data_IF_986332565999
#
_entry.id   IF_986332565999
#
_cell.length_a   1.000
_cell.length_b   1.000
_cell.length_c   1.000
_cell.angle_alpha   90.00
_cell.angle_beta   90.00
_cell.angle_gamma   90.00
#
_symmetry.space_group_name_H-M   'P 1'
#
loop_
_entity.id
_entity.type
_entity.pdbx_description
1 polymer ?
#
# COMPACT_ATOMS: atom_id res chain seq x y z
N UNK A 1 -19.83 -54.11 -1.03
CA UNK A 1 -20.14 -52.67 -1.74
C UNK A 1 -20.02 -52.71 -3.29
N UNK A 2 -21.05 -52.45 -4.51
CA UNK A 2 -20.85 -52.66 -5.70
C UNK A 2 -20.13 -51.13 -6.24
N UNK A 3 -19.81 -51.72 -6.87
CA UNK A 3 -18.38 -50.51 -7.33
C UNK A 3 -19.21 -49.18 -8.08
N UNK A 4 -20.68 -49.31 -8.72
CA UNK A 4 -21.49 -48.89 -8.80
C UNK A 4 -21.62 -47.87 -8.14
N UNK A 5 -22.04 -48.27 -6.54
CA UNK A 5 -22.37 -47.40 -5.24
C UNK A 5 -21.34 -46.47 -4.95
N UNK A 6 -20.09 -47.26 -5.15
CA UNK A 6 -18.85 -46.62 -4.77
C UNK A 6 -18.37 -45.04 -5.99
N UNK A 7 -18.81 -45.26 -7.26
CA UNK A 7 -18.54 -44.29 -7.95
C UNK A 7 -19.78 -43.31 -8.01
N UNK A 8 -20.64 -43.58 -7.60
CA UNK A 8 -22.07 -42.69 -7.36
C UNK A 8 -21.71 -41.59 -6.29
N UNK A 9 -21.14 -42.25 -5.21
CA UNK A 9 -20.86 -41.56 -3.85
C UNK A 9 -19.61 -40.77 -4.21
N UNK A 10 -18.60 -40.93 -5.03
CA UNK A 10 -17.54 -39.93 -5.47
C UNK A 10 -18.47 -38.79 -6.35
N UNK A 11 -19.05 -39.05 -7.44
CA UNK A 11 -19.91 -38.20 -8.40
C UNK A 11 -20.78 -37.13 -7.10
N UNK A 12 -21.46 -38.00 -6.12
CA UNK A 12 -22.21 -37.21 -5.23
C UNK A 12 -20.99 -36.32 -4.56
N UNK A 13 -20.66 -36.49 -4.01
CA UNK A 13 -19.28 -35.64 -3.30
C UNK A 13 -18.33 -34.76 -4.31
N UNK A 14 -18.26 -34.92 -5.59
CA UNK A 14 -17.91 -34.30 -6.56
C UNK A 14 -18.94 -32.73 -7.21
N UNK A 15 -19.89 -33.49 -6.92
CA UNK A 15 -21.25 -32.16 -7.02
C UNK A 15 -21.13 -31.69 -5.85
N UNK A 16 -21.49 -31.91 -5.12
CA UNK A 16 -21.63 -31.12 -4.05
C UNK A 16 -20.24 -30.25 -3.46
N UNK A 17 -19.47 -30.36 -3.88
CA UNK A 17 -18.13 -29.68 -3.97
C UNK A 17 -18.16 -28.35 -5.07
N UNK A 18 -18.45 -28.15 -6.37
CA UNK A 18 -18.49 -27.46 -7.29
C UNK A 18 -19.34 -25.99 -6.62
N UNK A 19 -20.42 -26.11 -5.98
CA UNK A 19 -20.85 -24.82 -5.31
C UNK A 19 -20.24 -24.62 -3.91
N UNK A 20 -18.77 -25.09 -3.38
CA UNK A 20 -17.97 -24.62 -2.64
C UNK A 20 -17.44 -24.10 -3.15
N UNK A 21 -17.59 -21.81 -2.24
CA UNK A 21 -16.47 -20.78 -2.91
C UNK A 21 -15.66 -20.92 -2.89
N UNK A 22 -14.56 -20.64 -3.59
CA UNK A 22 -12.70 -20.58 -3.20
C UNK A 22 -12.02 -19.70 -2.63
N UNK A 23 -13.06 -18.41 -2.16
CA UNK A 23 -12.99 -17.59 -1.23
C UNK A 23 -13.80 -17.34 -0.04
N UNK A 24 -13.69 -17.37 0.49
CA UNK A 24 -14.99 -17.49 1.85
C UNK A 24 -14.82 -15.43 2.07
N UNK A 25 -14.94 -14.91 1.04
CA UNK A 25 -15.43 -13.34 0.53
C UNK A 25 -16.18 -13.37 1.86
N UNK A 26 -15.71 -11.94 2.87
CA UNK A 26 -16.73 -11.41 3.42
C UNK A 26 -16.58 -9.78 3.29
N UNK A 27 -17.23 -9.33 1.75
CA UNK A 27 -16.97 -8.03 1.75
C UNK A 27 -18.64 -7.04 1.77
N UNK A 28 -18.76 -6.73 3.05
CA UNK A 28 -19.95 -6.19 2.60
C UNK A 28 -20.78 -6.07 1.28
N UNK A 29 -22.19 -6.41 0.83
CA UNK A 29 -22.25 -6.30 -0.49
C UNK A 29 -23.15 -4.57 0.07
N UNK A 30 -22.58 -3.33 -0.18
CA UNK A 30 -22.91 -2.62 0.22
C UNK A 30 -23.48 -1.76 -1.32
N UNK A 31 -24.98 -1.29 -1.20
CA UNK A 31 -25.51 -1.43 -2.38
C UNK A 31 -25.46 0.42 -3.26
N UNK A 32 -24.54 1.07 -2.40
CA UNK A 32 -24.50 2.69 -2.93
C UNK A 32 -23.06 3.11 -3.40
N UNK A 33 -22.81 2.44 -4.28
CA UNK A 33 -21.84 3.50 -5.22
C UNK A 33 -21.94 4.50 -6.57
N UNK A 34 -23.50 4.83 -6.06
CA UNK A 34 -24.55 5.67 -7.56
C UNK A 34 -24.83 6.86 -6.68
N UNK A 35 -24.22 7.07 -5.30
CA UNK A 35 -24.43 8.62 -5.05
C UNK A 35 -23.48 9.22 -5.87
N UNK A 36 -23.58 10.70 -6.27
CA UNK A 36 -23.08 11.51 -6.32
C UNK A 36 -22.97 12.36 -4.98
N UNK A 37 -21.54 12.55 -4.68
CA UNK A 37 -21.33 13.01 -3.48
C UNK A 37 -20.96 14.22 -3.81
N UNK A 38 -21.46 15.79 -3.04
CA UNK A 38 -21.15 16.89 -3.46
C UNK A 38 -19.27 17.57 -2.68
N UNK A 39 -18.77 17.29 -3.68
CA UNK A 39 -17.59 18.10 -2.97
C UNK A 39 -17.62 19.57 -2.76
N UNK A 40 -17.00 19.70 -1.66
CA UNK A 40 -17.18 20.73 -0.78
C UNK A 40 -15.84 21.83 -1.63
N UNK A 41 -15.45 22.46 -2.05
CA UNK A 41 -14.61 23.32 -2.29
C UNK A 41 -13.79 24.67 -1.59
N UNK A 42 -14.24 24.13 -0.35
CA UNK A 42 -13.56 25.19 0.70
C UNK A 42 -12.19 24.81 1.58
N UNK A 43 -11.63 25.95 1.59
CA UNK A 43 -10.55 25.60 2.55
C UNK A 43 -10.45 25.80 4.28
N UNK A 44 -10.31 24.29 4.47
CA UNK A 44 -10.83 24.08 5.76
C UNK A 44 -9.64 25.00 6.69
N UNK A 45 -10.29 24.96 8.38
CA UNK A 45 -9.15 25.23 8.82
C UNK A 45 -8.61 24.68 9.91
N UNK A 46 -8.71 23.09 9.99
CA UNK A 46 -8.00 22.17 10.20
C UNK A 46 -7.99 20.88 9.64
N UNK A 47 -6.46 20.26 9.32
CA UNK A 47 -6.60 18.93 8.33
C UNK A 47 -6.14 17.43 9.70
N UNK A 48 -6.74 16.61 9.65
CA UNK A 48 -7.17 15.80 10.73
C UNK A 48 -6.19 14.17 10.10
N UNK A 49 -5.84 13.25 10.74
CA UNK A 49 -5.99 11.72 9.91
C UNK A 49 -6.47 11.08 11.19
N UNK A 50 -7.38 10.02 10.78
CA UNK A 50 -7.72 9.44 11.55
C UNK A 50 -7.70 7.73 11.10
N UNK A 51 -7.22 6.95 12.01
CA UNK A 51 -7.36 5.06 11.78
C UNK A 51 -8.52 4.43 12.79
N UNK A 52 -8.49 3.60 11.75
CA UNK A 52 -9.96 3.06 12.51
C UNK A 52 -9.83 1.90 12.47
N UNK A 53 -9.47 0.86 13.50
CA UNK A 53 -9.25 -0.83 13.44
C UNK A 53 -10.52 -1.18 13.74
N UNK A 54 -11.11 -2.72 12.68
CA UNK A 54 -12.41 -3.40 12.68
C UNK A 54 -12.37 -4.55 13.05
N UNK A 55 -12.19 -5.24 14.40
CA UNK A 55 -11.90 -6.38 14.96
C UNK A 55 -13.04 -7.41 14.16
N UNK A 56 -14.10 -6.74 13.99
CA UNK A 56 -15.36 -7.80 13.62
C UNK A 56 -15.98 -6.91 12.22
N UNK A 57 -16.70 -7.78 11.22
CA UNK A 57 -17.59 -7.19 10.26
C UNK A 57 -18.54 -5.94 10.49
N UNK A 58 -19.41 -6.59 11.83
CA UNK A 58 -20.13 -5.64 12.48
C UNK A 58 -19.79 -4.48 12.72
N UNK A 59 -18.55 -4.23 13.43
CA UNK A 59 -17.84 -3.30 13.97
C UNK A 59 -17.56 -2.22 12.64
N UNK A 60 -17.00 -3.00 11.50
CA UNK A 60 -16.46 -2.48 10.24
C UNK A 60 -17.51 -1.48 9.92
N UNK A 61 -18.83 -2.40 9.48
CA UNK A 61 -19.78 -1.87 9.08
C UNK A 61 -20.35 -0.65 9.75
N UNK A 62 -20.43 -0.37 10.68
CA UNK A 62 -20.95 0.56 11.67
C UNK A 62 -19.66 1.61 12.13
N UNK A 63 -18.61 1.77 11.77
CA UNK A 63 -17.36 2.54 11.62
C UNK A 63 -17.36 3.12 9.95
N UNK A 64 -18.02 2.51 8.84
CA UNK A 64 -18.82 2.91 7.65
C UNK A 64 -19.53 3.74 7.71
N UNK A 65 -20.55 3.30 8.15
CA UNK A 65 -21.75 3.83 8.06
C UNK A 65 -21.67 5.18 9.28
N UNK A 66 -21.17 4.95 10.38
CA UNK A 66 -20.38 6.42 10.95
C UNK A 66 -20.00 7.57 10.09
N UNK A 67 -18.65 7.03 9.08
CA UNK A 67 -18.17 8.07 8.69
C UNK A 67 -19.61 8.74 7.35
N UNK A 68 -20.44 7.69 7.31
CA UNK A 68 -21.54 8.25 6.26
C UNK A 68 -21.76 9.59 6.78
N UNK A 69 -21.83 9.68 8.04
CA UNK A 69 -22.98 10.65 8.91
C UNK A 69 -22.68 11.93 8.50
N UNK A 70 -21.03 12.05 7.98
CA UNK A 70 -20.36 13.54 7.93
C UNK A 70 -20.73 14.08 6.27
N UNK A 71 -20.49 15.31 5.72
CA UNK A 71 -20.04 15.33 4.69
C UNK A 71 -18.63 15.09 3.96
N UNK A 72 -19.02 14.10 3.03
CA UNK A 72 -17.55 13.83 2.37
C UNK A 72 -17.11 14.36 0.74
N UNK A 73 -15.83 13.88 1.06
CA UNK A 73 -14.95 14.23 -0.33
C UNK A 73 -14.94 13.19 -1.50
N UNK A 74 -14.64 12.39 -1.13
CA UNK A 74 -14.24 11.08 -2.02
C UNK A 74 -14.44 9.69 -1.10
N UNK A 75 -14.54 8.54 -1.52
CA UNK A 75 -14.57 7.29 -0.96
C UNK A 75 -13.13 6.39 -2.05
N UNK A 76 -12.35 5.84 -1.27
CA UNK A 76 -11.42 4.81 -1.79
C UNK A 76 -11.72 3.24 -1.44
N UNK A 77 -11.87 2.58 -2.38
CA UNK A 77 -11.33 1.36 -1.65
C UNK A 77 -10.12 0.40 -1.69
N UNK A 78 -9.53 0.68 -0.67
CA UNK A 78 -7.96 -0.36 -1.30
C UNK A 78 -8.27 -1.93 -1.28
N UNK A 79 -6.92 -2.46 -1.16
CA UNK A 79 -7.10 -4.08 -1.89
C UNK A 79 -6.94 -4.41 -0.06
N UNK A 80 -7.33 -5.45 0.19
CA UNK A 80 -7.65 -6.06 1.46
C UNK A 80 -9.01 -6.03 2.90
N UNK A 81 -9.91 -5.10 2.12
CA UNK A 81 -10.59 -5.02 2.79
C UNK A 81 -10.51 -3.49 4.19
N UNK A 82 -10.00 -2.95 3.09
CA UNK A 82 -9.44 -1.19 4.00
C UNK A 82 -10.22 -0.11 3.24
N UNK A 83 -10.96 0.43 3.89
CA UNK A 83 -11.35 1.34 2.76
C UNK A 83 -10.57 3.00 3.70
N UNK A 84 -10.50 3.91 2.61
CA UNK A 84 -10.33 5.01 2.89
C UNK A 84 -11.23 6.13 2.45
N UNK A 85 -11.35 7.37 3.35
CA UNK A 85 -12.47 8.43 2.99
C UNK A 85 -12.29 9.60 3.90
N UNK A 86 -12.14 10.72 2.92
CA UNK A 86 -12.27 11.79 3.50
C UNK A 86 -13.78 13.33 4.17
N UNK A 87 -14.08 13.30 5.46
CA UNK A 87 -15.15 13.66 5.90
C UNK A 87 -14.58 15.16 6.25
N UNK A 88 -15.70 15.83 6.24
CA UNK A 88 -15.54 17.06 6.85
C UNK A 88 -16.12 16.96 8.18
N UNK A 89 -15.62 18.26 9.15
CA UNK A 89 -16.13 18.34 10.56
C UNK A 89 -16.08 19.64 11.01
N UNK A 90 -17.51 20.10 11.45
CA UNK A 90 -17.94 21.53 11.77
C UNK A 90 -17.56 21.84 13.27
N UNK A 91 -17.58 20.39 14.07
CA UNK A 91 -17.16 20.84 15.37
C UNK A 91 -16.37 20.00 16.06
N UNK A 92 -14.78 20.18 15.96
CA UNK A 92 -13.69 19.10 16.00
C UNK A 92 -13.91 18.50 17.71
N UNK A 93 -14.37 19.40 18.43
CA UNK A 93 -14.20 18.90 19.84
C UNK A 93 -14.90 18.04 20.24
N UNK A 94 -16.36 18.51 19.57
CA UNK A 94 -17.45 17.48 19.62
C UNK A 94 -17.08 15.92 19.04
N UNK A 95 -16.60 16.07 17.93
CA UNK A 95 -16.37 15.25 16.82
C UNK A 95 -15.26 14.30 17.60
N UNK A 96 -14.21 14.60 18.46
CA UNK A 96 -13.41 13.70 19.25
C UNK A 96 -13.93 13.25 20.21
N UNK A 97 -14.92 13.65 21.10
CA UNK A 97 -15.28 13.06 21.88
C UNK A 97 -16.84 11.83 21.32
N UNK A 98 -16.80 12.00 20.20
CA UNK A 98 -17.69 10.85 19.43
C UNK A 98 -16.62 10.01 18.96
N UNK A 99 -16.00 9.80 18.74
CA UNK A 99 -15.11 9.08 18.10
C UNK A 99 -15.00 7.43 18.71
N UNK A 100 -15.72 6.53 17.36
CA UNK A 100 -15.86 5.18 17.72
C UNK A 100 -14.71 4.61 18.69
N UNK A 101 -14.83 3.31 19.36
CA UNK A 101 -13.90 2.65 19.90
C UNK A 101 -12.69 2.26 19.04
N UNK A 102 -11.76 2.19 19.39
CA UNK A 102 -10.71 1.46 17.99
C UNK A 102 -10.13 2.82 16.88
N UNK A 103 -10.77 3.75 16.75
CA UNK A 103 -10.27 5.03 16.11
C UNK A 103 -9.37 5.90 16.65
N UNK A 104 -8.60 6.27 16.68
CA UNK A 104 -7.24 6.97 16.62
C UNK A 104 -6.85 7.98 16.07
N UNK A 105 -6.59 9.73 16.53
CA UNK A 105 -5.81 10.41 15.70
C UNK A 105 -4.97 10.11 15.87
N UNK A 106 -4.00 10.28 14.37
CA UNK A 106 -2.43 9.75 14.43
C UNK A 106 -2.17 11.28 14.07
N UNK A 107 -3.07 12.08 13.30
CA UNK A 107 -2.07 13.61 12.79
C UNK A 107 -3.31 14.29 12.86
N UNK A 108 -2.57 15.83 13.64
CA UNK A 108 -3.80 16.61 13.82
C UNK A 108 -3.20 17.98 13.41
N UNK A 109 -3.56 19.20 12.47
CA UNK A 109 -2.80 19.77 12.15
C UNK A 109 -3.65 21.45 12.24
N UNK A 110 -3.96 22.49 12.92
CA UNK A 110 -3.99 23.77 13.00
C UNK A 110 -4.26 24.59 11.63
N UNK A 111 -4.37 24.88 10.52
CA UNK A 111 -4.35 25.51 9.39
C UNK A 111 -4.62 26.71 10.12
N UNK A 112 -5.94 27.30 10.62
CA UNK A 112 -6.12 28.33 11.62
C UNK A 112 -5.54 28.75 12.13
N UNK A 113 -4.40 28.25 13.17
CA UNK A 113 -3.62 28.65 13.92
C UNK A 113 -1.95 28.56 14.20
N UNK A 114 -2.14 28.03 12.99
CA UNK A 114 -0.30 28.42 12.15
C UNK A 114 -0.92 29.54 11.23
N UNK A 115 -0.51 30.96 11.28
CA UNK A 115 0.08 31.48 10.45
C UNK A 115 0.93 31.30 9.30
N UNK A 116 0.20 30.68 8.46
CA UNK A 116 1.58 29.93 7.43
C UNK A 116 1.78 31.16 7.24
N UNK A 117 3.47 31.66 7.75
CA UNK A 117 4.02 32.60 7.18
C UNK A 117 3.46 33.52 5.71
N UNK A 118 3.04 33.17 4.76
CA UNK A 118 2.84 33.26 3.82
C UNK A 118 1.34 34.29 3.74
N UNK A 119 0.32 34.64 5.35
CA UNK A 119 -0.49 35.00 5.44
C UNK A 119 -0.25 36.05 6.53
N UNK A 120 0.88 36.55 7.40
CA UNK A 120 1.29 37.17 7.75
C UNK A 120 0.82 38.74 7.36
N UNK A 121 -0.02 39.69 7.80
CA UNK A 121 -0.58 41.23 7.81
C UNK A 121 0.85 41.77 7.09
N UNK A 122 2.34 41.48 8.31
CA UNK A 122 3.66 42.25 8.57
C UNK A 122 4.30 42.19 7.42
N UNK A 123 4.21 40.78 7.44
CA UNK A 123 5.22 39.77 6.05
C UNK A 123 4.34 40.86 4.73
N UNK A 124 3.16 40.70 4.43
CA UNK A 124 2.78 41.39 3.11
C UNK A 124 3.17 42.64 2.99
N UNK A 125 2.86 43.83 3.80
CA UNK A 125 3.35 45.36 4.31
C UNK A 125 4.71 45.12 3.99
N UNK A 126 5.51 44.24 4.67
CA UNK A 126 6.83 44.39 4.28
C UNK A 126 7.33 44.16 2.92
N UNK A 127 6.67 42.99 2.36
CA UNK A 127 6.81 43.10 0.86
C UNK A 127 6.60 44.41 -0.06
N UNK A 128 5.66 44.42 -0.18
CA UNK A 128 5.31 46.21 -0.18
C UNK A 128 6.57 46.84 -0.26
N UNK A 129 6.94 47.19 0.95
CA UNK A 129 7.58 47.91 1.80
C UNK A 129 8.76 47.80 0.40
N UNK A 130 9.61 46.72 0.51
CA UNK A 130 10.85 46.07 0.15
C UNK A 130 10.77 46.11 -1.39
N UNK A 131 9.66 45.72 -1.96
CA UNK A 131 9.59 46.27 -3.57
C UNK A 131 9.39 47.23 -4.09
N UNK A 132 9.10 48.24 -3.38
CA UNK A 132 9.39 49.80 -3.62
C UNK A 132 10.56 50.36 -3.30
N UNK A 133 11.29 49.67 -1.95
CA UNK A 133 12.64 50.35 -1.79
C UNK A 133 13.88 49.53 -2.89
N UNK A 134 13.84 48.23 -3.03
CA UNK A 134 14.90 47.50 -4.00
C UNK A 134 14.45 47.82 -5.82
N UNK A 135 13.30 48.31 -6.18
CA UNK A 135 12.69 48.95 -7.88
C UNK A 135 13.84 49.13 -8.28
N UNK A 136 13.94 48.85 -9.42
CA UNK A 136 15.55 49.22 -10.55
C UNK A 136 17.23 48.98 -9.52
N UNK A 137 16.95 48.09 -8.68
CA UNK A 137 18.25 47.52 -8.17
C UNK A 137 18.10 45.89 -8.68
N UNK A 138 19.82 45.30 -8.56
CA UNK A 138 20.11 44.29 -8.19
C UNK A 138 19.66 43.59 -7.54
N UNK A 139 18.77 44.06 -6.16
CA UNK A 139 19.12 43.00 -4.94
C UNK A 139 16.92 43.45 -5.33
N UNK A 140 16.38 43.99 -5.77
CA UNK A 140 14.91 43.40 -6.26
C UNK A 140 15.14 42.15 -7.10
N UNK A 141 15.69 41.46 -8.24
CA UNK A 141 15.58 40.66 -7.93
C UNK A 141 16.32 39.38 -7.39
N UNK A 142 16.86 39.49 -6.75
CA UNK A 142 17.13 38.50 -5.79
C UNK A 142 16.06 38.20 -4.70
N UNK A 143 14.98 39.47 -4.67
CA UNK A 143 14.29 39.26 -3.41
C UNK A 143 12.60 39.14 -4.28
N UNK A 144 12.44 38.64 -6.14
CA UNK A 144 11.60 37.83 -6.34
C UNK A 144 10.90 36.64 -5.30
N UNK A 145 11.62 35.83 -5.34
CA UNK A 145 11.47 34.62 -4.60
C UNK A 145 10.14 35.48 -3.38
N UNK A 146 11.26 36.12 -2.56
CA UNK A 146 10.61 36.48 -1.62
C UNK A 146 9.34 37.06 -1.33
N UNK A 147 8.80 37.88 -2.80
CA UNK A 147 7.89 39.17 -3.05
C UNK A 147 6.75 37.67 -3.78
N UNK A 148 7.05 37.19 -4.32
CA UNK A 148 5.81 35.76 -4.91
C UNK A 148 5.80 35.07 -3.61
N UNK A 149 6.05 34.77 -2.26
CA UNK A 149 5.36 34.08 -1.02
C UNK A 149 4.70 35.02 -0.25
N UNK A 150 5.35 36.58 -0.12
CA UNK A 150 4.37 37.52 0.77
C UNK A 150 3.79 38.32 -0.11
N UNK A 151 3.19 38.24 -1.30
CA UNK A 151 2.14 38.23 -2.22
C UNK A 151 0.87 38.58 -1.92
N UNK A 152 1.01 37.48 -0.66
CA UNK A 152 -0.55 37.14 -0.12
C UNK A 152 -1.31 38.24 0.86
N UNK A 153 -1.92 39.53 -0.04
CA UNK A 153 -2.57 39.75 0.83
C UNK A 153 -3.67 39.12 1.73
N UNK A 154 -3.60 39.11 3.31
CA UNK A 154 -4.12 38.83 4.02
C UNK A 154 -6.06 38.97 3.91
N UNK A 155 -5.93 40.24 3.81
CA UNK A 155 -7.16 40.49 3.46
C UNK A 155 -8.02 40.00 2.30
N UNK A 156 -7.59 39.80 0.91
CA UNK A 156 -8.10 39.04 -0.26
C UNK A 156 -7.78 37.58 -0.18
N UNK A 157 -6.63 37.11 0.68
CA UNK A 157 -6.47 35.19 0.55
C UNK A 157 -7.96 34.89 1.34
N UNK A 158 -8.84 33.82 1.14
CA UNK A 158 -9.64 32.97 1.98
C UNK A 158 -9.10 32.50 3.14
N UNK A 159 -9.25 33.74 4.20
CA UNK A 159 -8.79 32.69 5.98
C UNK A 159 -10.28 32.05 5.77
N UNK A 160 -9.71 30.73 6.13
CA UNK A 160 -10.66 30.01 6.14
C UNK A 160 -11.98 30.18 6.92
N UNK A 161 -13.17 30.52 6.08
CA UNK A 161 -14.55 30.98 6.22
C UNK A 161 -15.10 30.30 7.59
N UNK A 162 -14.91 28.96 7.50
CA UNK A 162 -15.51 28.16 8.37
C UNK A 162 -14.82 27.05 9.45
N UNK A 163 -14.99 26.88 10.74
CA UNK A 163 -14.36 26.14 11.49
C UNK A 163 -14.11 24.70 11.15
N UNK A 164 -14.68 24.42 10.07
CA UNK A 164 -14.25 23.32 9.32
C UNK A 164 -13.36 22.53 9.24
N UNK A 165 -13.33 21.00 9.97
CA UNK A 165 -11.81 20.62 9.82
C UNK A 165 -12.23 19.17 8.54
N UNK A 166 -11.11 18.94 8.09
CA UNK A 166 -11.34 17.95 6.79
C UNK A 166 -10.29 16.95 7.59
N UNK A 167 -10.74 15.57 7.50
CA UNK A 167 -10.50 14.28 8.29
C UNK A 167 -10.55 13.18 7.29
N UNK A 168 -9.43 13.00 7.44
CA UNK A 168 -8.63 11.28 6.34
C UNK A 168 -9.19 10.62 7.45
N UNK A 169 -9.91 9.50 6.81
CA UNK A 169 -10.42 8.68 7.74
C UNK A 169 -9.62 7.11 6.79
N UNK A 170 -9.26 6.42 7.43
CA UNK A 170 -8.63 5.12 7.06
C UNK A 170 -9.14 4.11 8.32
N UNK A 171 -9.90 3.09 7.74
CA UNK A 171 -10.56 1.93 8.37
C UNK A 171 -10.10 0.82 8.02
N UNK A 172 -9.45 -0.16 8.60
CA UNK A 172 -8.80 -1.19 8.45
C UNK A 172 -9.43 -2.37 8.98
N UNK A 173 -9.96 -3.45 8.40
CA UNK A 173 -10.57 -4.51 8.76
C UNK A 173 -9.85 -5.54 8.86
N UNK A 174 -10.08 -6.18 10.26
CA UNK A 174 -8.48 -7.59 10.56
C UNK A 174 -9.01 -8.93 9.64
N UNK A 175 -9.99 -8.67 8.72
CA UNK A 175 -9.66 -10.30 8.07
C UNK A 175 -9.68 -9.35 6.57
N UNK A 176 -8.37 -9.93 5.55
CA UNK A 176 -8.59 -9.66 3.90
C UNK A 176 -9.36 -11.17 3.56
N UNK A 177 -10.09 -11.26 2.87
CA UNK A 177 -10.70 -12.85 1.92
C UNK A 177 -9.33 -13.46 2.28
N UNK A 178 -10.13 -14.55 3.57
CA UNK A 178 -9.29 -15.79 3.31
C UNK A 178 -9.44 -16.75 2.47
N UNK A 179 -8.64 -17.64 1.62
CA UNK A 179 -8.48 -18.35 0.79
C UNK A 179 -8.89 -19.72 1.28
N UNK A 180 -9.59 -20.32 1.45
CA UNK A 180 -10.63 -21.47 2.26
C UNK A 180 -10.15 -22.72 1.27
N UNK A 181 -9.27 -23.52 1.59
CA UNK A 181 -8.24 -24.95 1.03
C UNK A 181 -8.96 -26.07 1.76
N UNK A 182 -9.69 -25.81 3.18
CA UNK A 182 -10.05 -26.98 3.82
C UNK A 182 -11.21 -27.73 3.23
N UNK A 183 -12.31 -27.40 2.95
CA UNK A 183 -13.04 -27.87 2.46
C UNK A 183 -13.01 -28.92 0.84
N UNK A 184 -12.30 -27.95 0.46
CA UNK A 184 -11.43 -29.05 -1.01
C UNK A 184 -10.55 -30.05 -0.58
N UNK A 185 -9.39 -29.93 0.31
CA UNK A 185 -8.92 -30.85 0.61
C UNK A 185 -10.04 -32.33 1.60
N UNK A 186 -10.65 -31.78 2.00
CA UNK A 186 -11.64 -32.69 2.81
C UNK A 186 -12.52 -33.28 1.90
N UNK A 187 -12.78 -32.72 0.47
CA UNK A 187 -13.45 -33.41 -0.46
C UNK A 187 -13.05 -34.33 -1.21
N UNK A 188 -11.45 -34.14 -1.74
CA UNK A 188 -10.62 -34.53 -2.27
C UNK A 188 -9.98 -36.03 -1.32
N UNK A 189 -9.96 -35.75 -0.10
CA UNK A 189 -9.78 -36.84 0.73
C UNK A 189 -10.72 -37.96 0.96
N UNK A 190 -12.25 -37.80 0.34
CA UNK A 190 -12.97 -38.55 0.98
C UNK A 190 -13.49 -39.02 -0.49
N UNK A 191 -12.63 -38.58 -1.81
CA UNK A 191 -12.76 -39.03 -2.76
C UNK A 191 -11.40 -39.84 -3.10
N UNK A 192 -10.04 -39.63 -2.53
CA UNK A 192 -9.18 -40.72 -2.92
C UNK A 192 -9.11 -42.04 -1.51
N UNK A 193 -10.07 -41.58 -0.66
CA UNK A 193 -10.67 -42.95 0.23
C UNK A 193 -11.28 -44.01 -0.87
N UNK A 194 -12.87 -43.13 -1.23
CA UNK A 194 -13.52 -44.22 -2.20
C UNK A 194 -12.72 -44.81 -3.13
N UNK A 195 -11.79 -44.05 -4.08
CA UNK A 195 -11.24 -44.40 -5.04
C UNK A 195 -10.24 -46.03 -5.05
N UNK A 196 -9.66 -45.84 -3.36
CA UNK A 196 -8.58 -46.69 -3.08
C UNK A 196 -9.97 -47.79 -2.66
N UNK A 197 -11.07 -48.48 -2.04
CA UNK A 197 -11.93 -48.72 -1.74
C UNK A 197 -12.50 -49.48 -3.26
N UNK A 198 -12.92 -48.47 -4.00
CA UNK A 198 -13.13 -48.89 -5.12
C UNK A 198 -11.83 -49.81 -5.98
N UNK A 199 -10.60 -49.43 -5.77
CA UNK A 199 -9.30 -50.12 -6.05
C UNK A 199 -9.39 -51.50 -5.87
N UNK A 200 -9.92 -51.57 -4.51
CA UNK A 200 -9.58 -52.93 -4.00
C UNK A 200 -10.76 -54.21 -4.74
N UNK A 201 -11.51 -53.68 -4.58
CA UNK A 201 -13.44 -54.02 -5.18
C UNK A 201 -13.71 -54.23 -6.47
N UNK A 202 -12.98 -53.60 -7.29
CA UNK A 202 -12.83 -53.87 -8.76
C UNK A 202 -11.32 -54.93 -8.93
N UNK A 203 -10.38 -54.51 -8.29
CA UNK A 203 -9.18 -55.73 -8.28
C UNK A 203 -9.93 -57.07 -8.23
N UNK A 204 -10.44 -57.45 -6.58
CA UNK A 204 -11.00 -58.47 -6.50
C UNK A 204 -12.07 -59.14 -7.53
N UNK A 205 -12.66 -58.50 -8.14
CA UNK A 205 -13.88 -58.82 -9.17
C UNK A 205 -13.08 -58.63 -10.66
N UNK A 206 -12.09 -58.43 -10.80
CA UNK A 206 -11.54 -58.04 -11.77
C UNK A 206 -12.12 -57.26 -13.07
N UNK A 207 -13.02 -56.67 -12.63
CA UNK A 207 -13.20 -55.17 -13.67
C UNK A 207 -12.33 -54.54 -14.15
N UNK A 208 -11.78 -54.77 -15.12
CA UNK A 208 -10.21 -53.88 -15.73
C UNK A 208 -10.57 -52.67 -15.43
N UNK A 209 -11.80 -52.12 -16.60
CA UNK A 209 -12.16 -50.59 -16.72
C UNK A 209 -12.64 -50.43 -15.93
N UNK A 210 -13.45 -50.50 -14.87
CA UNK A 210 -13.61 -50.03 -13.33
C UNK A 210 -12.52 -49.58 -13.18
N UNK A 211 -11.09 -50.48 -12.61
CA UNK A 211 -9.87 -50.16 -11.94
C UNK A 211 -9.37 -49.42 -12.43
N UNK A 212 -9.26 -48.87 -13.97
CA UNK A 212 -8.37 -47.91 -14.80
C UNK A 212 -9.06 -46.86 -14.14
N UNK A 213 -10.09 -46.68 -13.90
CA UNK A 213 -11.46 -45.29 -13.59
C UNK A 213 -10.86 -44.83 -11.62
N UNK A 214 -11.29 -45.89 -11.25
CA UNK A 214 -10.70 -45.25 -9.98
C UNK A 214 -8.98 -45.34 -9.53
N UNK A 215 -7.97 -46.08 -10.86
CA UNK A 215 -6.71 -45.06 -10.52
C UNK A 215 -6.54 -44.20 -11.26
N UNK A 216 -7.44 -43.21 -11.98
CA UNK A 216 -6.70 -41.95 -12.53
C UNK A 216 -7.87 -40.81 -11.73
N UNK A 217 -8.84 -41.08 -11.04
CA UNK A 217 -9.59 -40.64 -9.83
C UNK A 217 -8.92 -40.45 -8.58
N UNK A 218 -7.82 -41.43 -8.26
CA UNK A 218 -7.01 -41.28 -7.06
C UNK A 218 -6.12 -40.60 -7.60
N UNK A 219 -5.44 -40.56 -8.98
CA UNK A 219 -4.02 -39.58 -9.15
C UNK A 219 -4.38 -37.87 -9.04
N UNK A 220 -5.67 -37.72 -9.32
CA UNK A 220 -6.62 -36.37 -9.37
C UNK A 220 -6.15 -36.18 -8.51
N UNK A 221 -6.85 -36.47 -7.34
CA UNK A 221 -7.04 -36.79 -6.35
C UNK A 221 -5.31 -35.93 -5.01
N UNK A 222 -4.28 -36.66 -6.05
CA UNK A 222 -3.21 -36.91 -4.98
C UNK A 222 -2.69 -35.62 -5.68
N UNK A 223 -2.86 -35.53 -7.23
CA UNK A 223 -2.39 -34.10 -7.44
C UNK A 223 -2.59 -32.53 -6.72
N UNK A 224 -3.86 -32.77 -6.77
CA UNK A 224 -5.08 -31.81 -6.26
C UNK A 224 -4.25 -31.27 -4.82
N UNK A 225 -4.53 -33.00 -3.49
CA UNK A 225 -3.80 -32.49 -2.50
C UNK A 225 -2.41 -32.43 -2.64
N UNK A 226 -1.53 -32.52 -3.37
CA UNK A 226 -0.18 -32.14 -3.44
C UNK A 226 0.09 -30.80 -3.87
N UNK A 227 -0.70 -30.38 -4.64
CA UNK A 227 -0.66 -28.73 -5.20
C UNK A 227 -1.25 -27.87 -3.74
N UNK A 228 -1.83 -28.48 -2.94
CA UNK A 228 -2.22 -27.85 -2.27
C UNK A 228 -1.09 -27.29 -0.57
N UNK A 229 -0.52 -28.52 -0.53
CA UNK A 229 0.84 -28.52 0.75
C UNK A 229 1.58 -27.72 0.07
N UNK A 230 1.80 -27.80 -1.80
CA UNK A 230 2.80 -27.50 -1.63
C UNK A 230 2.74 -25.48 -1.48
N UNK A 231 1.36 -25.04 -2.26
CA UNK A 231 0.86 -23.57 -2.18
C UNK A 231 1.27 -22.91 -0.53
N UNK A 232 0.49 -23.95 0.36
CA UNK A 232 0.39 -23.64 1.29
C UNK A 232 2.07 -23.31 2.54
N UNK A 233 2.50 -24.23 1.94
CA UNK A 233 4.50 -24.55 2.45
C UNK A 233 4.77 -23.16 1.93
N UNK A 234 4.75 -22.63 0.47
CA UNK A 234 4.92 -21.22 -0.10
C UNK A 234 4.79 -20.19 0.47
N UNK A 235 3.31 -20.02 0.82
CA UNK A 235 2.89 -19.18 2.05
C UNK A 235 3.23 -18.60 3.15
N UNK A 236 3.79 -20.33 3.97
CA UNK A 236 4.27 -19.97 4.78
C UNK A 236 5.69 -19.34 5.14
N UNK A 237 6.55 -20.36 4.13
CA UNK A 237 7.76 -19.39 3.65
C UNK A 237 7.76 -17.79 3.38
N UNK A 238 7.03 -17.27 2.45
CA UNK A 238 6.65 -15.89 2.34
C UNK A 238 6.51 -15.05 3.29
N UNK A 239 5.20 -15.84 3.99
CA UNK A 239 5.11 -15.28 5.52
C UNK A 239 6.26 -15.02 6.67
N UNK A 240 7.30 -16.33 6.53
CA UNK A 240 8.32 -16.20 7.35
C UNK A 240 9.64 -14.95 7.09
N UNK A 241 9.49 -14.79 5.40
CA UNK A 241 10.26 -13.83 4.73
C UNK A 241 9.95 -12.83 5.15
N UNK A 242 8.72 -12.40 5.11
CA UNK A 242 8.17 -11.21 4.99
C UNK A 242 8.18 -10.96 6.49
N UNK A 243 8.36 -11.30 8.18
CA UNK A 243 8.37 -11.64 9.31
C UNK A 243 9.43 -11.06 9.56
N UNK A 244 10.39 -11.84 8.79
CA UNK A 244 12.09 -11.78 8.85
C UNK A 244 12.17 -10.56 8.36
N UNK A 245 11.50 -9.96 7.35
CA UNK A 245 12.30 -8.54 6.89
C UNK A 245 11.80 -7.11 8.32
N UNK A 246 10.76 -7.88 8.45
CA UNK A 246 10.23 -6.44 9.43
C UNK A 246 10.93 -6.82 10.73
N UNK A 247 11.97 -7.58 10.97
CA UNK A 247 12.57 -7.59 11.93
C UNK A 247 14.19 -6.89 12.11
N UNK A 248 14.11 -6.65 10.69
CA UNK A 248 15.30 -5.88 10.61
C UNK A 248 15.38 -4.52 11.25
N UNK A 249 16.99 -4.17 11.69
CA UNK A 249 16.84 -3.05 12.58
C UNK A 249 17.55 -1.87 11.25
N UNK A 250 16.57 -0.66 10.80
CA UNK A 250 17.17 0.57 10.16
C UNK A 250 18.31 1.17 11.05
N UNK A 251 19.39 0.93 10.72
CA UNK A 251 20.87 1.89 10.93
C UNK A 251 20.51 3.23 11.26
N UNK A 252 19.39 4.11 10.49
CA UNK A 252 19.61 5.09 10.43
C UNK A 252 20.63 6.06 9.89
N UNK A 253 20.39 7.08 9.15
CA UNK A 253 21.59 8.06 8.21
C UNK A 253 21.16 8.91 7.29
N UNK A 254 21.21 9.92 6.84
CA UNK A 254 20.44 11.02 5.96
C UNK A 254 21.48 10.27 4.38
N UNK A 255 20.25 9.77 3.87
CA UNK A 255 20.95 9.79 2.08
C UNK A 255 19.82 10.85 1.04
N UNK A 256 20.55 11.16 -0.03
CA UNK A 256 19.24 11.40 -1.12
C UNK A 256 18.25 11.13 -1.08
N UNK A 257 16.85 11.58 -0.73
CA UNK A 257 15.58 10.83 -1.09
C UNK A 257 15.29 10.50 -2.47
N UNK A 258 14.71 9.09 -2.02
CA UNK A 258 14.56 8.02 -2.81
C UNK A 258 14.79 8.22 -4.38
N UNK A 259 15.68 7.89 -5.27
CA UNK A 259 16.26 7.39 -6.35
C UNK A 259 15.28 6.99 -7.72
N UNK A 260 14.73 5.70 -6.43
CA UNK A 260 13.70 4.62 -7.34
C UNK A 260 13.33 4.00 -6.55
N UNK A 261 12.73 2.92 -6.89
CA UNK A 261 12.40 2.24 -6.06
C UNK A 261 12.11 0.39 -7.07
N UNK A 262 12.25 -0.47 -6.05
CA UNK A 262 12.31 -1.90 -6.70
C UNK A 262 11.13 -2.36 -5.72
N UNK A 263 10.37 -3.27 -6.59
CA UNK A 263 8.98 -4.27 -6.31
C UNK A 263 9.31 -5.26 -5.87
N UNK A 264 9.03 -6.04 -4.91
CA UNK A 264 8.84 -7.67 -5.29
C UNK A 264 7.53 -8.05 -5.43
N UNK A 265 7.46 -8.60 -6.72
CA UNK A 265 6.00 -8.69 -7.41
C UNK A 265 5.39 -10.09 -6.46
N UNK A 266 3.98 -9.82 -6.39
CA UNK A 266 3.14 -10.23 -5.42
C UNK A 266 2.81 -12.09 -6.27
N UNK A 267 2.95 -12.07 -7.49
CA UNK A 267 3.08 -13.50 -7.97
C UNK A 267 4.53 -13.82 -7.92
N UNK A 268 5.59 -13.49 -7.57
CA UNK A 268 6.66 -14.03 -7.22
C UNK A 268 7.00 -15.38 -6.24
N UNK A 269 7.51 -16.27 -6.50
CA UNK A 269 8.19 -17.58 -5.34
C UNK A 269 8.45 -16.77 -4.30
N UNK A 270 8.36 -17.66 -3.27
CA UNK A 270 8.97 -17.21 -1.99
C UNK A 270 10.21 -16.90 -1.51
N UNK A 271 11.05 -17.28 -2.59
CA UNK A 271 12.23 -17.21 -2.71
C UNK A 271 12.91 -15.88 -3.33
N UNK A 272 11.58 -15.12 -3.77
CA UNK A 272 12.07 -13.28 -4.31
C UNK A 272 12.57 -12.59 -3.23
N UNK A 273 11.81 -12.51 -1.76
CA UNK A 273 11.95 -11.67 -0.42
C UNK A 273 13.94 -12.07 -0.24
N UNK A 274 14.04 -13.46 -0.22
CA UNK A 274 15.40 -13.35 0.23
C UNK A 274 16.62 -13.06 -0.99
N UNK A 275 16.30 -13.30 -2.08
CA UNK A 275 16.95 -12.66 -3.20
C UNK A 275 16.78 -11.05 -3.04
N UNK A 276 15.85 -10.60 -2.80
CA UNK A 276 16.00 -9.13 -2.84
C UNK A 276 16.83 -8.91 -1.59
N UNK A 277 16.79 -9.57 -0.32
CA UNK A 277 17.41 -8.93 0.83
C UNK A 277 19.02 -9.73 0.58
N UNK A 278 19.34 -10.65 -0.58
CA UNK A 278 20.86 -10.87 -0.66
C UNK A 278 21.49 -10.32 -1.66
N UNK A 279 20.84 -9.46 -2.92
CA UNK A 279 21.02 -8.19 -3.43
C UNK A 279 21.53 -7.04 -2.76
N UNK A 280 20.96 -6.69 -1.49
CA UNK A 280 20.81 -5.21 -0.59
C UNK A 280 22.03 -5.52 0.39
N UNK A 281 22.43 -6.97 0.34
CA UNK A 281 24.10 -7.05 1.12
C UNK A 281 24.67 -7.41 0.28
N UNK A 282 25.08 -7.79 -0.93
CA UNK A 282 25.93 -7.81 -2.20
C UNK A 282 26.33 -6.80 -2.50
N UNK A 283 25.00 -5.84 -2.49
CA UNK A 283 25.50 -4.22 -3.14
C UNK A 283 25.89 -3.36 -2.32
N UNK A 284 26.29 -4.04 -0.74
CA UNK A 284 26.95 -3.28 0.06
C UNK A 284 26.01 -2.34 0.87
N UNK A 285 25.01 -2.07 0.56
CA UNK A 285 23.55 -1.27 0.50
C UNK A 285 23.39 -1.61 1.83
N UNK A 286 23.00 -0.39 3.20
CA UNK A 286 22.38 0.05 4.16
C UNK A 286 21.07 0.28 4.36
N UNK A 287 21.09 -0.72 4.97
CA UNK A 287 18.96 -0.64 5.30
C UNK A 287 18.84 0.79 6.50
N UNK A 288 18.42 1.49 5.88
CA UNK A 288 18.44 2.92 6.76
C UNK A 288 17.09 2.35 7.29
N UNK A 289 15.79 2.40 7.23
CA UNK A 289 14.79 2.18 8.01
C UNK A 289 13.87 0.92 7.08
N UNK A 290 13.15 0.62 8.14
CA UNK A 290 11.98 -0.45 7.83
C UNK A 290 10.70 0.05 8.19
N UNK A 291 9.68 0.18 6.93
CA UNK A 291 8.40 0.95 7.67
C UNK A 291 7.15 -0.01 7.07
N UNK A 292 5.83 -0.08 7.85
CA UNK A 292 5.41 -1.19 6.98
C UNK A 292 3.93 0.06 7.03
N UNK A 293 3.28 -0.12 5.93
CA UNK A 293 2.02 1.00 5.13
C UNK A 293 1.34 0.32 4.01
N UNK A 294 0.09 0.19 4.54
CA UNK A 294 -0.53 -0.41 3.70
C UNK A 294 -0.44 -2.05 2.61
N UNK A 295 -0.27 -2.84 3.63
CA UNK A 295 0.22 -4.43 3.64
C UNK A 295 1.66 -4.44 2.71
N UNK A 296 2.50 -3.01 2.55
CA UNK A 296 4.08 -3.55 1.69
C UNK A 296 5.04 -2.93 2.98
N UNK A 297 5.79 -3.78 3.55
CA UNK A 297 6.89 -3.59 3.81
C UNK A 297 7.63 -2.73 3.24
N UNK A 298 8.14 -1.61 3.53
CA UNK A 298 9.20 -0.64 2.55
C UNK A 298 10.06 -0.69 3.40
N UNK A 299 11.58 -1.03 2.78
CA UNK A 299 12.98 -0.72 3.08
C UNK A 299 13.23 0.10 2.43
N UNK A 300 14.07 0.97 3.34
CA UNK A 300 14.59 2.21 2.71
C UNK A 300 16.30 1.77 3.05
N UNK A 301 16.91 2.15 1.70
CA UNK A 301 18.21 1.50 1.64
C UNK A 301 19.16 2.49 0.87
N UNK A 302 20.01 2.39 1.47
CA UNK A 302 21.09 3.40 1.25
C UNK A 302 22.24 2.91 0.21
N UNK A 303 22.26 3.42 -0.56
CA UNK A 303 23.27 3.16 -1.97
C UNK A 303 24.15 3.89 -2.71
N UNK A 304 25.28 3.62 -3.09
CA UNK A 304 26.57 4.22 -3.40
C UNK A 304 26.25 5.26 -4.67
N UNK A 305 26.01 6.47 -4.63
CA UNK A 305 25.43 6.90 -6.25
C UNK A 305 25.88 6.59 -7.56
N UNK A 306 27.47 6.17 -7.51
CA UNK A 306 28.03 5.60 -8.66
C UNK A 306 27.50 4.17 -8.89
N UNK A 307 26.62 3.23 -7.98
CA UNK A 307 26.27 1.82 -8.69
C UNK A 307 25.17 1.57 -8.37
N UNK A 308 24.11 2.32 -8.06
CA UNK A 308 22.89 2.41 -7.84
C UNK A 308 21.97 1.88 -9.05
N UNK A 309 23.08 1.87 -10.12
CA UNK A 309 22.16 1.45 -11.63
C UNK A 309 22.71 0.22 -11.65
N UNK A 310 23.68 -0.04 -10.90
CA UNK A 310 23.93 -1.57 -11.31
C UNK A 310 22.85 -2.34 -10.43
N UNK A 311 22.87 -1.82 -9.37
CA UNK A 311 21.44 -2.64 -8.36
C UNK A 311 20.10 -2.82 -9.23
N UNK A 312 19.83 -1.82 -9.68
CA UNK A 312 19.07 -2.00 -10.19
C UNK A 312 18.50 -3.02 -11.74
N UNK A 313 19.85 -3.01 -12.32
CA UNK A 313 20.09 -3.95 -13.57
C UNK A 313 19.67 -5.21 -12.85
N UNK A 314 20.41 -5.51 -11.61
CA UNK A 314 20.49 -6.91 -10.90
C UNK A 314 19.54 -7.48 -10.18
N UNK A 315 18.71 -6.27 -10.11
CA UNK A 315 17.36 -6.83 -9.58
C UNK A 315 16.46 -7.11 -10.41
N UNK A 316 16.51 -6.27 -11.72
CA UNK A 316 15.66 -6.69 -13.06
C UNK A 316 16.21 -8.08 -13.46
N UNK A 317 17.43 -8.26 -13.44
CA UNK A 317 18.12 -9.60 -13.89
C UNK A 317 17.38 -10.74 -13.14
N UNK A 318 17.26 -10.41 -11.47
CA UNK A 318 16.27 -11.49 -10.78
C UNK A 318 15.08 -11.63 -11.07
N UNK A 319 14.30 -10.91 -11.89
CA UNK A 319 13.17 -10.71 -12.05
C UNK A 319 11.95 -9.88 -11.06
N UNK A 320 12.78 -8.79 -10.41
CA UNK A 320 12.49 -7.59 -9.44
C UNK A 320 11.71 -6.88 -10.74
N UNK A 321 10.91 -5.45 -9.81
CA UNK A 321 10.40 -4.31 -11.08
C UNK A 321 10.77 -3.63 -10.51
N UNK A 322 11.39 -2.82 -11.34
CA UNK A 322 12.21 -1.72 -11.17
C UNK A 322 12.06 -0.08 -11.62
N UNK A 323 12.15 0.83 -10.82
CA UNK A 323 11.51 2.01 -11.48
C UNK A 323 12.51 3.44 -10.62
N UNK A 324 13.69 3.50 -11.60
CA UNK A 324 14.94 4.15 -10.90
C UNK A 324 14.80 5.38 -11.93
N UNK A 325 15.11 6.75 -11.38
CA UNK A 325 15.69 8.03 -11.97
C UNK A 325 16.69 7.82 -12.51
N UNK A 326 17.03 7.99 -14.45
CA UNK A 326 18.72 7.97 -14.80
C UNK A 326 19.64 8.81 -14.01
N UNK A 327 20.45 8.53 -13.84
CA UNK A 327 21.63 9.26 -13.56
C UNK A 327 21.67 10.76 -13.63
N UNK A 328 21.70 10.90 -15.08
CA UNK A 328 21.27 12.41 -15.40
C UNK A 328 20.35 12.98 -15.04
N UNK A 329 18.97 12.49 -14.65
CA UNK A 329 17.63 12.87 -14.01
C UNK A 329 17.99 13.63 -12.31
N UNK A 330 18.64 12.46 -11.86
CA UNK A 330 19.49 12.56 -10.80
C UNK A 330 20.22 14.22 -10.42
N UNK A 331 21.02 13.83 -11.16
CA UNK A 331 22.23 14.94 -11.19
C UNK A 331 21.64 16.60 -11.79
N UNK A 332 20.77 16.47 -12.70
CA UNK A 332 19.83 17.62 -13.13
C UNK A 332 18.80 18.17 -11.73
N UNK A 333 18.18 17.04 -11.26
CA UNK A 333 17.46 17.63 -9.56
C UNK A 333 18.31 18.03 -9.14
N UNK A 334 19.63 17.15 -8.22
CA UNK A 334 20.33 17.74 -7.59
C UNK A 334 21.31 19.26 -7.93
N UNK A 335 21.24 19.35 -8.80
CA UNK A 335 22.10 20.54 -9.45
C UNK A 335 20.60 22.14 -9.76
N UNK A 336 19.43 21.78 -9.50
CA UNK A 336 18.64 22.42 -9.32
C UNK A 336 18.12 22.93 -8.24
N UNK A 337 18.36 22.24 -7.03
CA UNK A 337 18.17 22.09 -5.66
C UNK A 337 19.27 22.81 -5.55
N UNK A 338 20.62 22.51 -6.03
CA UNK A 338 22.05 23.66 -5.52
C UNK A 338 21.68 25.21 -5.61
N UNK A 339 21.01 25.14 -7.26
CA UNK A 339 20.65 27.20 -7.99
C UNK A 339 19.21 27.32 -6.87
N UNK A 340 18.63 26.15 -6.13
CA UNK A 340 17.43 27.02 -5.68
C UNK A 340 18.16 27.30 -4.09
N UNK A 341 19.19 26.63 -3.46
CA UNK A 341 19.73 26.61 -2.05
C UNK A 341 20.59 28.11 -2.45
N UNK A 342 21.38 28.24 -3.38
CA UNK A 342 22.30 29.42 -3.34
C UNK A 342 21.11 30.94 -3.56
N UNK A 343 20.26 30.72 -4.28
CA UNK A 343 18.88 31.85 -4.44
C UNK A 343 18.26 32.25 -3.18
N UNK A 344 18.09 31.03 -2.10
CA UNK A 344 17.45 31.39 -1.29
C UNK A 344 18.46 31.68 -0.26
N UNK A 345 19.91 31.48 -0.05
CA UNK A 345 21.11 32.09 0.80
C UNK A 345 20.84 33.58 0.45
N UNK A 346 21.27 34.03 -1.35
CA UNK A 346 21.36 35.43 -1.78
C UNK A 346 19.70 36.20 -1.30
N UNK A 347 18.75 35.16 -1.21
CA UNK A 347 17.60 36.17 -0.32
C UNK A 347 17.57 36.74 0.34
N UNK A 348 17.99 35.40 1.75
CA UNK A 348 18.23 35.53 2.82
C UNK A 348 18.95 36.96 3.65
N UNK A 349 20.43 36.85 2.66
CA UNK A 349 21.53 37.96 2.69
C UNK A 349 20.85 39.43 2.61
N UNK A 350 20.14 39.44 1.22
CA UNK A 350 19.68 40.32 1.42
C UNK A 350 18.15 41.01 1.78
N UNK A 351 17.55 40.31 2.16
CA UNK A 351 16.41 40.88 3.18
C UNK A 351 17.51 41.23 5.24
N UNK A 352 18.39 40.61 5.05
CA UNK A 352 19.16 40.91 6.47
C UNK A 352 19.33 42.37 6.30
N UNK A 353 20.36 42.71 4.74
CA UNK A 353 20.47 44.02 4.35
C UNK A 353 19.30 44.83 4.93
N UNK A 354 18.56 44.76 4.29
CA UNK A 354 17.33 45.80 4.82
C UNK A 354 16.68 45.64 5.68
N UNK A 355 16.37 44.83 6.31
CA UNK A 355 15.53 44.67 8.12
C UNK A 355 16.16 46.05 8.90
N UNK A 356 16.59 46.40 8.78
CA UNK A 356 17.11 48.02 9.49
C UNK A 356 16.10 48.97 9.24
N UNK A 357 15.40 49.09 7.61
CA UNK A 357 14.52 50.07 7.34
C UNK A 357 13.19 49.67 7.26
N UNK A 358 12.92 48.49 7.46
CA UNK A 358 11.67 48.41 8.30
C UNK A 358 10.96 48.46 8.98
N UNK A 359 9.77 48.92 9.54
CA UNK A 359 9.15 49.29 11.02
C UNK A 359 9.42 47.29 11.51
N UNK A 360 8.92 47.89 12.50
CA UNK A 360 9.38 47.61 14.24
C UNK A 360 8.19 45.84 13.57
N UNK A 361 7.67 46.09 13.14
CA UNK A 361 6.26 44.74 13.57
C UNK A 361 6.73 44.08 12.14
N UNK A 362 6.94 44.98 10.59
CA UNK A 362 7.44 43.94 9.86
C UNK A 362 8.46 43.66 9.92
N UNK A 363 9.70 43.65 10.61
CA UNK A 363 11.04 43.49 10.75
C UNK A 363 11.06 42.05 11.35
N UNK A 364 9.98 42.04 12.81
CA UNK A 364 10.07 40.90 13.36
C UNK A 364 9.42 39.92 12.46
N UNK A 365 8.31 40.37 11.87
CA UNK A 365 7.81 38.86 10.52
C UNK A 365 8.88 38.72 9.37
N UNK A 366 9.65 39.43 8.94
CA UNK A 366 10.73 38.85 8.07
C UNK A 366 11.59 38.13 8.94
N UNK A 367 12.19 38.60 10.04
CA UNK A 367 13.01 38.09 11.21
C UNK A 367 12.45 36.68 10.94
N UNK A 368 11.39 36.05 11.74
CA UNK A 368 10.93 34.69 11.85
C UNK A 368 10.56 34.30 10.14
N UNK A 369 10.38 34.94 8.87
CA UNK A 369 10.48 33.94 8.07
C UNK A 369 12.13 34.31 7.18
N UNK A 370 12.71 34.48 7.85
CA UNK A 370 14.13 34.20 7.29
C UNK A 370 14.43 33.53 8.51
N UNK A 371 14.36 33.09 9.54
CA UNK A 371 14.39 31.54 10.64
C UNK A 371 14.08 30.89 10.19
N UNK A 372 12.71 30.61 9.52
CA UNK A 372 11.69 29.38 9.03
C UNK A 372 12.72 29.20 7.62
N UNK A 373 13.39 30.06 6.40
CA UNK A 373 14.06 29.55 5.22
C UNK A 373 15.75 29.18 5.80
N UNK A 374 15.80 29.82 6.86
CA UNK A 374 17.43 29.12 7.07
C UNK A 374 17.17 27.56 8.08
N UNK A 375 16.58 27.56 8.51
CA UNK A 375 16.18 26.07 8.55
C UNK A 375 15.69 25.10 7.32
N UNK A 376 15.30 25.22 6.81
CA UNK A 376 15.06 24.29 5.09
C UNK A 376 16.57 24.68 4.64
N UNK A 377 17.17 25.47 4.63
CA UNK A 377 18.79 25.77 4.01
C UNK A 377 19.62 24.80 4.95
N UNK A 378 19.03 24.69 6.11
CA UNK A 378 20.04 23.73 6.60
C UNK A 378 19.86 21.92 6.45
N UNK A 379 18.35 22.07 6.25
CA UNK A 379 18.14 20.48 6.01
C UNK A 379 18.27 20.21 4.07
N UNK A 380 18.21 21.23 3.57
CA UNK A 380 18.83 21.36 2.10
C UNK A 380 20.14 20.94 1.72
N UNK A 381 21.10 21.86 3.09
CA UNK A 381 22.76 21.49 2.66
C UNK A 381 23.03 20.08 3.18
N UNK A 382 22.12 19.74 3.96
CA UNK A 382 22.49 18.02 4.47
C UNK A 382 22.44 16.95 4.15
N UNK A 383 20.67 17.20 2.79
CA UNK A 383 20.38 16.70 1.51
C UNK A 383 21.32 16.47 0.47
N UNK A 384 22.26 17.73 0.52
CA UNK A 384 23.54 18.10 -0.77
C UNK A 384 24.27 17.29 -0.58
N UNK A 385 24.74 17.30 0.76
CA UNK A 385 25.74 16.26 1.52
C UNK A 385 25.91 15.28 1.61
N UNK A 386 24.67 14.62 1.57
CA UNK A 386 24.06 13.24 1.07
C UNK A 386 24.49 12.73 0.28
N UNK A 387 23.56 13.89 -0.84
CA UNK A 387 23.94 13.59 -2.17
C UNK A 387 25.25 12.68 -2.82
N UNK A 388 25.93 13.15 -2.41
CA UNK A 388 27.53 13.04 -2.46
C UNK A 388 27.90 11.69 -2.26
N UNK A 389 27.33 11.38 -1.19
CA UNK A 389 27.78 9.83 -0.41
C UNK A 389 26.69 9.03 -0.44
N UNK A 390 25.50 8.80 -0.73
CA UNK A 390 24.53 8.01 -0.73
C UNK A 390 23.05 8.54 -1.23
N UNK A 391 22.55 7.59 -1.87
CA UNK A 391 20.92 7.73 -2.76
C UNK A 391 20.60 6.77 -1.70
N UNK A 392 18.73 7.18 -2.10
CA UNK A 392 18.32 6.21 -1.52
C UNK A 392 17.69 5.45 -2.19
N UNK A 393 17.03 4.36 -1.97
CA UNK A 393 15.88 3.43 -2.96
C UNK A 393 15.28 2.59 -2.07
N UNK A 394 13.93 2.70 -2.36
CA UNK A 394 13.12 2.08 -1.84
C UNK A 394 12.79 0.65 -2.32
N UNK A 395 12.75 0.00 -1.62
CA UNK A 395 12.34 -1.64 -1.76
C UNK A 395 10.58 -1.87 -0.93
N UNK A 396 9.71 -2.28 -2.06
CA UNK A 396 8.25 -2.59 -1.65
C UNK A 396 8.31 -4.47 -1.79
N UNK A 397 7.87 -4.55 -0.84
CA UNK A 397 7.73 -6.17 -0.61
C UNK A 397 6.16 -6.07 0.04
N UNK A 398 5.12 -6.90 -0.75
CA UNK A 398 3.84 -6.99 -0.35
C UNK A 398 4.38 -7.87 0.59
N UNK A 399 2.88 -7.88 1.68
CA UNK A 399 2.90 -8.54 2.77
C UNK A 399 1.96 -9.75 2.25
N UNK A 400 1.24 -10.13 1.65
CA UNK A 400 0.45 -11.31 0.68
C UNK A 400 1.56 -11.50 0.25
N UNK A 401 1.16 -13.26 -0.15
CA UNK A 401 1.73 -14.19 -1.08
C UNK A 401 -0.01 -14.41 -1.86
N UNK A 402 0.31 -13.89 -3.04
CA UNK A 402 -1.20 -13.68 -4.20
C UNK A 402 -1.73 -14.57 -4.23
N UNK A 403 -3.22 -14.26 -4.85
CA UNK A 403 -4.40 -14.78 -4.96
C UNK A 403 -4.54 -16.20 -5.48
N UNK A 404 -4.40 -17.25 -4.53
CA UNK A 404 -4.21 -18.93 -4.57
C UNK A 404 -5.76 -19.47 -4.83
N UNK A 405 -6.04 -19.58 -6.38
CA UNK A 405 -7.30 -20.38 -6.59
C UNK A 405 -7.09 -21.68 -6.30
N UNK A 406 -7.84 -21.90 -5.34
CA UNK A 406 -8.28 -23.41 -4.88
C UNK A 406 -9.36 -23.50 -5.57
N UNK A 407 -10.72 -23.43 -5.37
CA UNK A 407 -11.63 -23.54 -5.92
C UNK A 407 -11.51 -24.00 -7.57
N UNK A 408 -10.78 -22.71 -8.67
CA UNK A 408 -10.72 -23.10 -9.45
C UNK A 408 -10.19 -24.30 -10.42
N UNK A 409 -8.67 -24.82 -9.28
CA UNK A 409 -8.19 -25.82 -9.63
C UNK A 409 -9.08 -27.28 -9.20
N UNK A 410 -9.39 -26.76 -7.90
CA UNK A 410 -10.20 -28.06 -7.48
C UNK A 410 -11.89 -28.37 -8.57
N UNK A 411 -12.41 -27.43 -8.84
CA UNK A 411 -13.61 -27.52 -9.73
C UNK A 411 -13.40 -27.93 -10.70
N UNK A 412 -12.20 -27.53 -11.36
CA UNK A 412 -11.48 -28.50 -13.21
C UNK A 412 -11.45 -29.80 -13.00
N UNK A 413 -10.44 -30.16 -11.99
CA UNK A 413 -10.13 -31.61 -11.83
C UNK A 413 -11.56 -32.46 -11.32
N UNK A 414 -12.74 -31.85 -10.33
CA UNK A 414 -14.16 -32.11 -10.04
C UNK A 414 -14.28 -32.76 -11.52
N UNK A 415 -14.61 -31.99 -12.92
CA UNK A 415 -15.35 -32.10 -13.98
C UNK A 415 -14.15 -33.48 -14.81
N UNK A 416 -13.05 -33.56 -14.71
CA UNK A 416 -12.63 -34.20 -15.36
C UNK A 416 -13.01 -35.58 -14.11
N UNK A 417 -12.74 -35.94 -13.03
CA UNK A 417 -13.38 -37.11 -12.35
C UNK A 417 -14.50 -37.38 -12.89
N UNK A 418 -15.61 -36.16 -12.59
CA UNK A 418 -17.10 -36.78 -13.01
C UNK A 418 -17.20 -37.21 -14.76
N UNK A 419 -16.46 -36.72 -15.72
CA UNK A 419 -16.08 -37.21 -16.58
C UNK A 419 -15.94 -38.79 -16.98
N UNK A 420 -14.92 -39.06 -15.86
CA UNK A 420 -14.52 -41.05 -15.78
C UNK A 420 -15.38 -41.41 -15.40
N UNK A 421 -15.80 -40.91 -13.78
CA UNK A 421 -16.95 -41.92 -13.06
C UNK A 421 -18.52 -41.83 -14.42
N UNK A 422 -18.61 -41.36 -15.18
CA UNK A 422 -19.74 -40.91 -15.82
C UNK A 422 -19.67 -42.37 -17.06
N UNK A 423 -17.92 -42.44 -17.49
CA UNK A 423 -17.95 -43.22 -18.23
C UNK A 423 -17.84 -44.71 -18.05
N UNK A 424 -17.39 -44.92 -16.61
CA UNK A 424 -16.92 -46.14 -15.90
C UNK A 424 -18.61 -46.30 -15.54
N UNK A 425 -19.95 -45.75 -15.57
CA UNK A 425 -20.86 -46.23 -14.94
C UNK A 425 -21.64 -46.49 -16.59
N UNK A 426 -21.27 -46.42 -17.63
CA UNK A 426 -21.89 -46.51 -18.85
C UNK A 426 -21.33 -47.75 -18.79
N UNK A 427 -20.28 -48.00 -19.21
CA UNK A 427 -19.54 -48.77 -19.60
C UNK A 427 -19.96 -50.20 -17.98
N UNK A 428 -20.15 -49.61 -16.94
CA UNK A 428 -20.28 -50.85 -15.92
C UNK A 428 -21.93 -51.35 -16.50
N UNK A 429 -22.62 -50.50 -17.39
CA UNK A 429 -24.30 -50.87 -17.31
C UNK A 429 -24.39 -51.35 -18.18
N UNK A 430 -23.14 -51.66 -19.11
CA UNK A 430 -23.53 -52.03 -21.09
C UNK A 430 -23.01 -53.61 -20.83
N UNK A 431 -22.09 -54.13 -19.70
CA UNK A 431 -21.16 -55.65 -19.06
C UNK A 431 -22.12 -56.32 -18.45
N UNK A 432 -23.03 -55.90 -17.88
CA UNK A 432 -24.04 -56.80 -17.46
C UNK A 432 -25.76 -56.77 -17.54
N UNK A 433 -25.80 -56.31 -18.49
CA UNK A 433 -26.88 -56.41 -19.50
C UNK A 433 -26.51 -57.64 -21.06
#
# INVERSE_FOLDING_TARGET
MDSRWILTLIATVLLVSLPIPGEIYSPPNVPYLNGNYDVYQEVPSRVATLLCGAETREYYEYLVNWTLRFPHYHVYRGAGGSLRTAIVVGNWSSFEKSLPYGCEIISLKELSKEPTISHDPALYNASLLLENLTKGTPDYEKLKPFFSFASYSPKNSELPKTNNTHVEVIIIGTRGTEFVWKPFVFVWAIVMVLSAVGLFTSWKRRKKVIFVSFVIILLLGAFFVGKVLYLEHEKAEWNSNVASVLSLKGTGGECWPVVGAINVPSDSGADSIPRALQLINESYAKVLRVSFEDYIVKLEVGVNPESYEELAKEAEELGLQVDIFPKSDVLRIIDSRKKEYEMKKEMIATLDKYLPKLPKAERESVERFIELQKQFLEETEKQLNASKNCYEVGIAIPTEYGVIQYSSLSGFLAKLALLVVGIALVVSWKNDG
#
